data_IF_298431014415
#
_entry.id   IF_298431014415
#
_cell.length_a   1.000
_cell.length_b   1.000
_cell.length_c   1.000
_cell.angle_alpha   90.00
_cell.angle_beta   90.00
_cell.angle_gamma   90.00
#
_symmetry.space_group_name_H-M   'P 1'
#
loop_
_entity.id
_entity.type
_entity.pdbx_description
1 polymer ?
#
# COMPACT_ATOMS: atom_id res chain seq x y z
N UNK A 1 2.10 8.18 17.11
CA UNK A 1 2.30 6.69 16.38
C UNK A 1 1.59 5.25 17.23
N UNK A 2 1.27 4.56 16.56
CA UNK A 2 0.59 3.38 16.41
C UNK A 2 1.92 2.86 17.52
N UNK A 3 1.02 2.33 18.76
CA UNK A 3 2.23 1.08 19.43
C UNK A 3 1.70 -0.47 19.42
N UNK A 4 2.68 -0.94 18.29
CA UNK A 4 2.09 -2.07 18.58
C UNK A 4 3.65 -3.56 18.33
N UNK A 5 3.55 -4.24 18.13
CA UNK A 5 4.69 -5.14 18.93
C UNK A 5 4.65 -6.14 17.26
N UNK A 6 4.21 -5.83 16.21
CA UNK A 6 5.04 -6.30 14.74
C UNK A 6 3.65 -5.87 13.96
N UNK A 7 4.36 -6.25 12.50
CA UNK A 7 4.01 -5.68 11.43
C UNK A 7 2.44 -6.09 10.76
N UNK A 8 2.03 -7.20 11.12
CA UNK A 8 0.47 -7.93 11.09
C UNK A 8 -0.64 -7.42 11.99
N UNK A 9 -0.13 -7.06 13.24
CA UNK A 9 -0.73 -5.69 14.16
C UNK A 9 -1.00 -4.45 13.64
N UNK A 10 0.09 -4.02 13.40
CA UNK A 10 0.09 -2.53 12.52
C UNK A 10 -1.27 -2.70 11.50
N UNK A 11 -0.92 -3.94 10.52
CA UNK A 11 -1.43 -4.11 9.38
C UNK A 11 -3.00 -3.72 10.39
N UNK A 12 -3.48 -4.77 10.80
CA UNK A 12 -5.29 -4.98 11.22
C UNK A 12 -5.47 -3.63 11.67
N UNK A 13 -4.74 -2.61 12.22
CA UNK A 13 -5.12 -1.49 13.10
C UNK A 13 -5.37 -0.53 11.86
N UNK A 14 -4.20 -0.63 10.74
CA UNK A 14 -4.91 0.48 9.76
C UNK A 14 -5.80 0.14 8.71
N UNK A 15 -5.81 -0.80 8.84
CA UNK A 15 -7.14 -1.27 8.02
C UNK A 15 -8.17 -0.97 8.73
N UNK A 16 -8.54 -1.43 10.14
CA UNK A 16 -9.93 -0.93 10.76
C UNK A 16 -9.65 0.67 10.65
N UNK A 17 -8.61 1.63 10.84
CA UNK A 17 -8.79 3.15 10.39
C UNK A 17 -9.07 3.36 9.29
N UNK A 18 -8.98 2.62 7.98
CA UNK A 18 -9.18 3.21 6.73
C UNK A 18 -11.21 2.49 6.37
N UNK A 19 -11.38 1.20 7.08
CA UNK A 19 -12.42 1.05 7.53
C UNK A 19 -13.47 1.86 7.70
N UNK A 20 -13.35 2.74 9.70
CA UNK A 20 -13.95 3.59 10.03
C UNK A 20 -13.42 4.95 9.10
N UNK A 21 -12.95 5.35 8.17
CA UNK A 21 -12.64 6.50 7.42
C UNK A 21 -13.79 6.75 6.70
N UNK A 22 -14.04 5.58 6.04
CA UNK A 22 -15.30 5.63 5.00
C UNK A 22 -16.52 5.71 5.64
N UNK A 23 -16.69 5.90 7.22
CA UNK A 23 -18.23 5.89 8.03
C UNK A 23 -18.07 7.71 8.26
N UNK A 24 -16.77 8.37 7.74
CA UNK A 24 -16.77 9.81 7.90
C UNK A 24 -17.97 10.56 6.75
N UNK A 25 -18.38 11.69 6.87
CA UNK A 25 -18.95 12.54 6.18
C UNK A 25 -17.77 12.62 5.00
N UNK A 26 -19.01 12.89 3.68
CA UNK A 26 -17.90 13.86 2.50
C UNK A 26 -17.00 14.70 2.77
N UNK A 27 -16.19 15.69 2.11
CA UNK A 27 -15.45 16.73 2.17
C UNK A 27 -16.88 17.69 1.64
N UNK A 28 -16.76 19.01 2.15
CA UNK A 28 -17.64 19.95 1.56
C UNK A 28 -17.33 19.83 0.09
N UNK A 29 -18.04 19.98 -0.84
CA UNK A 29 -19.91 20.15 -0.58
C UNK A 29 -20.59 18.98 -0.12
N UNK A 30 -19.98 18.07 -0.62
CA UNK A 30 -20.88 16.90 -0.20
C UNK A 30 -21.07 16.08 1.21
N UNK A 31 -20.72 16.74 2.48
CA UNK A 31 -20.85 16.14 3.62
C UNK A 31 -21.90 16.01 4.15
N UNK A 32 -23.36 15.62 3.74
CA UNK A 32 -24.54 15.26 3.34
C UNK A 32 -24.38 13.82 3.85
N UNK A 33 -23.37 13.31 2.67
CA UNK A 33 -23.28 11.85 1.95
C UNK A 33 -21.83 10.84 3.21
N UNK A 34 -21.95 9.92 3.23
CA UNK A 34 -20.64 8.86 3.35
C UNK A 34 -19.64 8.90 2.74
N UNK A 35 -18.58 9.05 3.10
CA UNK A 35 -17.53 8.50 2.18
C UNK A 35 -17.67 7.55 1.35
N UNK A 36 -18.09 6.58 2.02
CA UNK A 36 -18.06 5.09 1.69
C UNK A 36 -19.65 4.80 0.38
N UNK A 37 -20.61 5.96 0.43
CA UNK A 37 -21.39 6.24 -0.38
C UNK A 37 -20.93 6.70 -1.87
N UNK A 38 -20.16 7.79 -1.65
CA UNK A 38 -19.51 8.84 -2.59
C UNK A 38 -18.58 7.41 -3.28
N UNK A 39 -17.65 7.30 -2.48
CA UNK A 39 -16.60 6.13 -3.31
C UNK A 39 -17.71 5.05 -4.25
N UNK A 40 -18.71 4.52 -4.02
CA UNK A 40 -19.72 3.88 -4.68
C UNK A 40 -20.18 4.34 -5.94
N UNK A 41 -20.62 5.52 -5.89
CA UNK A 41 -21.21 6.47 -6.91
C UNK A 41 -19.57 6.26 -7.65
N UNK A 42 -18.44 6.43 -7.68
CA UNK A 42 -17.48 7.24 -8.47
C UNK A 42 -16.75 5.55 -8.62
N UNK A 43 -16.92 4.57 -8.38
CA UNK A 43 -16.50 3.73 -8.43
C UNK A 43 -17.35 3.21 -9.93
N UNK A 44 -18.29 3.44 -10.49
CA UNK A 44 -19.20 3.25 -11.87
C UNK A 44 -18.53 3.58 -12.97
N UNK A 45 -17.64 4.73 -12.37
CA UNK A 45 -16.97 5.69 -13.56
C UNK A 45 -15.64 4.90 -13.56
N UNK A 46 -15.39 4.44 -12.32
CA UNK A 46 -13.91 3.91 -12.76
C UNK A 46 -13.51 2.65 -14.16
N UNK A 47 -12.06 2.66 -14.48
CA UNK A 47 -11.73 1.28 -14.61
C UNK A 47 -12.12 0.55 -14.15
N UNK A 48 -12.18 -0.87 -14.76
CA UNK A 48 -12.43 -1.98 -13.97
C UNK A 48 -10.88 -2.42 -13.76
N UNK A 49 -10.90 -3.28 -13.39
CA UNK A 49 -9.77 -3.69 -12.70
C UNK A 49 -8.81 -4.92 -13.63
N UNK A 50 -7.52 -5.04 -13.69
CA UNK A 50 -7.22 -5.88 -14.72
C UNK A 50 -7.55 -7.50 -14.25
N UNK A 51 -7.57 -7.93 -15.24
CA UNK A 51 -7.77 -9.61 -14.58
C UNK A 51 -6.26 -10.15 -14.01
N UNK A 52 -5.27 -9.47 -15.01
CA UNK A 52 -4.00 -10.10 -14.45
C UNK A 52 -3.58 -9.22 -12.98
N UNK A 53 -2.80 -9.53 -11.93
CA UNK A 53 -2.63 -8.19 -11.33
C UNK A 53 -1.57 -8.43 -11.50
N UNK A 54 -1.31 -6.50 -11.12
CA UNK A 54 -0.04 -6.32 -11.48
C UNK A 54 1.18 -6.30 -10.74
N UNK A 55 2.60 -6.63 -10.94
CA UNK A 55 3.55 -7.35 -10.05
C UNK A 55 3.88 -6.19 -9.16
N UNK A 56 3.76 -6.68 -7.57
CA UNK A 56 3.73 -5.48 -6.48
C UNK A 56 6.08 -5.02 -6.56
N UNK A 57 6.47 -5.72 -7.00
CA UNK A 57 7.80 -5.48 -7.37
C UNK A 57 8.07 -5.38 -8.87
N UNK A 58 9.42 -4.49 -8.98
CA UNK A 58 9.99 -5.13 -9.65
C UNK A 58 11.25 -6.13 -9.82
N UNK A 59 11.03 -7.37 -10.28
CA UNK A 59 12.64 -8.49 -10.35
C UNK A 59 13.76 -7.68 -11.53
N UNK A 60 14.60 -7.47 -10.58
CA UNK A 60 15.54 -7.07 -10.99
C UNK A 60 17.04 -8.29 -11.21
N UNK A 61 17.17 -8.81 -11.89
CA UNK A 61 18.69 -9.82 -11.80
C UNK A 61 20.07 -8.78 -11.99
N UNK A 62 20.40 -9.01 -10.64
CA UNK A 62 22.20 -8.43 -10.21
C UNK A 62 22.59 -9.18 -9.31
N UNK A 63 23.98 -8.69 -9.32
CA UNK A 63 25.39 -9.52 -8.57
C UNK A 63 25.43 -9.15 -7.33
N UNK A 64 26.10 -10.04 -6.37
CA UNK A 64 26.59 -9.37 -5.60
C UNK A 64 27.83 -9.28 -5.55
N UNK A 65 28.57 -8.00 -5.54
CA UNK A 65 29.86 -7.44 -5.39
C UNK A 65 30.21 -8.15 -4.49
N UNK A 66 32.12 -7.98 -4.40
CA UNK A 66 33.02 -8.28 -3.68
C UNK A 66 32.99 -8.18 -2.29
N UNK A 67 32.46 -6.92 -2.35
CA UNK A 67 31.96 -6.51 -1.04
C UNK A 67 30.71 -6.77 0.09
N UNK A 68 29.92 -7.71 -0.21
CA UNK A 68 28.57 -8.55 0.18
C UNK A 68 27.85 -7.57 -0.18
N UNK A 69 27.61 -6.91 -1.43
CA UNK A 69 26.75 -5.58 -1.59
C UNK A 69 25.75 -6.22 -2.72
N UNK A 70 24.37 -5.63 -2.90
CA UNK A 70 23.88 -5.82 -4.18
C UNK A 70 23.54 -4.40 -4.45
N UNK A 71 23.67 -3.80 -5.63
CA UNK A 71 23.17 -2.14 -6.12
C UNK A 71 21.94 -2.55 -6.92
N UNK A 72 21.02 -1.60 -6.42
CA UNK A 72 19.76 -2.04 -7.39
C UNK A 72 19.23 -0.12 -7.30
N UNK A 73 19.16 0.25 -9.03
CA UNK A 73 19.34 1.83 -9.05
C UNK A 73 20.48 2.57 -8.34
N UNK A 74 20.50 3.19 -7.32
CA UNK A 74 21.03 4.34 -6.54
C UNK A 74 21.11 3.89 -5.44
N UNK A 75 20.70 2.43 -4.81
CA UNK A 75 20.89 1.48 -3.22
C UNK A 75 21.49 0.85 -3.20
N UNK A 76 22.40 0.34 -2.45
CA UNK A 76 23.45 -0.32 -2.06
C UNK A 76 22.61 -1.41 -0.64
N UNK A 77 22.49 -2.33 -1.42
CA UNK A 77 21.71 -3.65 -0.27
C UNK A 77 23.09 -4.35 0.14
N UNK A 78 22.82 -4.58 2.09
CA UNK A 78 23.68 -6.06 2.03
C UNK A 78 23.07 -7.27 1.85
N UNK A 79 23.97 -7.91 1.12
CA UNK A 79 23.41 -9.56 1.35
C UNK A 79 23.63 -10.11 2.42
N UNK A 80 22.95 -11.64 2.89
CA UNK A 80 24.11 -12.02 3.70
C UNK A 80 24.56 -13.06 3.24
N UNK A 81 25.88 -12.54 4.08
CA UNK A 81 27.17 -13.51 4.16
C UNK A 81 26.42 -15.11 4.65
N UNK A 82 27.26 -15.78 4.31
CA UNK A 82 27.29 -17.21 5.16
C UNK A 82 28.32 -17.62 6.02
#
# INVERSE_FOLDING_TARGET
MPEVISLDELNAHLLACCRKDLQLPGAKPQHEQLRATLLNEERIAMLALPETAFEACELIDTQIDKRSLVTVKTNCYSAPVR
#
